data_IF_284702384212
#
_entry.id   IF_284702384212
#
_cell.length_a   1.000
_cell.length_b   1.000
_cell.length_c   1.000
_cell.angle_alpha   90.00
_cell.angle_beta   90.00
_cell.angle_gamma   90.00
#
_symmetry.space_group_name_H-M   'P 1'
#
loop_
_entity.id
_entity.type
_entity.pdbx_description
1 polymer ?
#
# COMPACT_ATOMS: atom_id res chain seq x y z
N UNK A 1 15.70 -19.04 0.02
CA UNK A 1 14.25 -19.35 0.14
C UNK A 1 14.07 -18.42 1.32
N UNK A 2 14.50 -17.92 2.23
CA UNK A 2 14.00 -17.06 3.04
C UNK A 2 14.20 -15.27 2.76
N UNK A 3 15.05 -15.21 1.20
CA UNK A 3 15.31 -14.27 0.65
C UNK A 3 13.79 -13.16 0.23
N UNK A 4 13.30 -14.60 -0.87
CA UNK A 4 12.63 -13.91 -1.01
C UNK A 4 11.22 -13.74 -0.56
N UNK A 5 10.88 -14.41 0.58
CA UNK A 5 9.59 -14.33 1.38
C UNK A 5 9.64 -12.92 2.67
N UNK A 6 10.83 -12.62 2.63
CA UNK A 6 11.40 -11.40 3.26
C UNK A 6 10.78 -10.33 2.53
N UNK A 7 11.28 -10.57 0.85
CA UNK A 7 10.78 -9.47 0.03
C UNK A 7 9.44 -9.40 -0.17
N UNK A 8 8.61 -10.28 -0.36
CA UNK A 8 7.38 -10.61 -0.55
C UNK A 8 6.63 -10.17 0.78
N UNK A 9 7.00 -10.51 1.89
CA UNK A 9 6.16 -9.94 2.92
C UNK A 9 6.73 -8.05 3.25
N UNK A 10 7.81 -7.70 3.07
CA UNK A 10 7.94 -6.22 2.40
C UNK A 10 7.28 -5.59 1.57
N UNK A 11 7.06 -6.35 0.22
CA UNK A 11 6.14 -6.08 -0.76
C UNK A 11 4.56 -5.61 0.01
N UNK A 12 4.53 -6.69 0.55
CA UNK A 12 3.01 -6.45 1.38
C UNK A 12 2.71 -5.36 1.79
N UNK A 13 3.72 -5.33 3.24
CA UNK A 13 3.81 -3.69 3.38
C UNK A 13 3.79 -2.26 3.39
N UNK A 14 4.87 -2.58 1.90
CA UNK A 14 4.77 -1.17 1.25
C UNK A 14 3.76 -1.18 0.50
N UNK A 15 3.05 -1.87 0.11
CA UNK A 15 1.75 -1.61 -0.49
C UNK A 15 0.46 -0.61 0.12
N UNK A 16 -0.02 -2.07 1.61
CA UNK A 16 -0.45 -1.96 2.20
C UNK A 16 -0.45 -0.17 2.94
N UNK A 17 0.97 -0.03 3.08
CA UNK A 17 1.26 1.47 3.70
C UNK A 17 1.36 2.61 2.30
N UNK A 18 1.11 1.95 1.33
CA UNK A 18 0.71 3.18 0.14
C UNK A 18 -1.11 3.17 -0.44
N UNK A 19 -1.37 2.04 -0.06
CA UNK A 19 -2.71 2.26 -0.23
C UNK A 19 -4.19 2.79 0.90
N UNK A 20 -3.14 2.70 2.35
CA UNK A 20 -4.16 3.39 3.42
C UNK A 20 -3.31 4.65 3.46
N UNK A 21 -1.86 5.61 2.87
CA UNK A 21 -1.73 6.82 2.56
C UNK A 21 -2.79 7.43 1.44
N UNK A 22 -3.15 6.60 0.01
CA UNK A 22 -4.27 7.28 -0.37
C UNK A 22 -5.25 7.47 0.12
N UNK A 23 -5.66 6.22 0.51
CA UNK A 23 -7.39 6.20 1.54
C UNK A 23 -7.38 7.70 2.32
N UNK A 24 -6.12 7.66 3.22
CA UNK A 24 -6.13 9.05 3.85
C UNK A 24 -6.46 9.74 3.47
N UNK A 25 -5.36 10.60 2.44
CA UNK A 25 -5.20 11.67 1.54
C UNK A 25 -7.00 11.84 1.16
N UNK A 26 -7.52 11.53 0.56
CA UNK A 26 -8.83 10.86 -0.15
C UNK A 26 -10.12 11.49 0.44
N UNK A 27 -10.30 10.07 1.59
CA UNK A 27 -11.08 10.39 1.80
C UNK A 27 -11.39 10.72 3.34
N UNK A 28 -10.16 11.12 4.26
CA UNK A 28 -9.73 11.72 5.48
C UNK A 28 -9.73 12.91 5.09
N UNK A 29 -8.53 13.47 4.61
CA UNK A 29 -8.19 14.83 4.12
C UNK A 29 -9.14 15.45 3.50
N UNK A 30 -8.78 15.28 1.90
CA UNK A 30 -9.60 16.07 0.70
C UNK A 30 -11.12 16.45 1.29
N UNK A 31 -11.84 14.98 1.76
CA UNK A 31 -13.00 15.10 1.68
C UNK A 31 -13.36 16.18 2.76
N UNK A 32 -12.86 16.09 3.93
CA UNK A 32 -13.00 17.13 4.97
C UNK A 32 -12.78 18.59 4.64
N UNK A 33 -11.46 18.91 3.08
CA UNK A 33 -11.42 20.06 2.98
C UNK A 33 -12.60 20.54 2.36
N UNK A 34 -13.19 19.61 0.99
CA UNK A 34 -14.34 19.71 0.58
C UNK A 34 -15.38 20.64 0.99
N UNK A 35 -16.07 19.55 2.14
CA UNK A 35 -16.79 19.91 3.43
C UNK A 35 -16.32 21.48 3.91
N UNK A 36 -15.28 21.72 4.44
CA UNK A 36 -14.89 23.08 4.79
C UNK A 36 -14.86 24.33 3.65
N UNK A 37 -14.77 23.87 2.79
CA UNK A 37 -14.63 24.87 1.73
C UNK A 37 -15.84 25.06 0.98
N UNK A 38 -17.17 24.26 1.03
CA UNK A 38 -18.43 24.68 0.64
C UNK A 38 -19.12 25.05 2.00
N UNK A 39 -18.95 25.41 3.13
CA UNK A 39 -19.21 26.22 4.41
C UNK A 39 -19.40 27.64 4.44
N UNK A 40 -18.50 27.96 3.34
CA UNK A 40 -17.67 29.64 3.37
C UNK A 40 -18.18 30.39 4.61
N UNK A 41 -17.90 29.98 5.36
CA UNK A 41 -17.58 30.78 7.08
C UNK A 41 -16.90 31.93 7.03
N UNK A 42 -16.08 31.84 6.32
CA UNK A 42 -14.78 33.00 6.01
C UNK A 42 -14.34 33.70 7.47
N UNK A 43 -14.33 33.19 8.50
CA UNK A 43 -13.76 33.45 9.54
C UNK A 43 -12.10 33.54 9.50
N UNK A 44 -11.38 33.97 10.25
CA UNK A 44 -10.28 33.53 10.91
C UNK A 44 -9.17 32.29 10.82
N UNK A 45 -10.34 31.39 11.98
CA UNK A 45 -10.52 30.14 12.44
C UNK A 45 -10.56 29.16 10.85
N UNK A 46 -11.73 29.64 10.21
CA UNK A 46 -12.04 28.83 8.97
C UNK A 46 -10.48 29.08 7.81
N UNK A 47 -10.46 30.25 7.91
CA UNK A 47 -8.94 29.84 7.00
C UNK A 47 -8.02 29.10 7.25
N UNK A 48 -7.63 29.48 8.75
CA UNK A 48 -6.37 28.77 9.47
C UNK A 48 -6.91 27.36 9.00
N UNK A 49 -7.87 26.16 9.17
CA UNK A 49 -7.91 25.30 8.86
C UNK A 49 -8.39 24.74 7.72
N UNK A 50 -8.77 26.03 6.56
CA UNK A 50 -8.55 25.22 5.14
C UNK A 50 -7.26 25.47 5.10
N UNK A 51 -5.94 25.58 5.09
CA UNK A 51 -4.44 26.18 5.03
C UNK A 51 -3.76 24.78 5.50
N UNK A 52 -4.19 24.42 6.93
CA UNK A 52 -3.76 23.48 7.58
C UNK A 52 -4.58 22.10 6.48
N UNK A 53 -5.37 21.79 5.88
CA UNK A 53 -5.79 20.34 5.62
C UNK A 53 -4.73 20.73 4.16
N UNK A 54 -4.89 21.55 3.68
CA UNK A 54 -4.00 22.06 1.85
C UNK A 54 -2.49 21.27 2.12
N UNK A 55 -1.95 21.73 3.69
CA UNK A 55 -0.81 21.30 3.87
C UNK A 55 -0.66 20.16 4.46
N UNK A 56 -1.55 19.38 4.69
CA UNK A 56 -1.53 17.98 5.38
C UNK A 56 -1.86 17.03 4.00
N UNK A 57 -2.93 17.28 3.02
CA UNK A 57 -2.52 16.45 1.56
C UNK A 57 -1.11 16.60 1.37
N UNK A 58 -0.67 18.14 1.06
CA UNK A 58 0.67 17.88 0.62
C UNK A 58 1.93 17.57 1.02
N UNK A 59 1.60 17.30 1.90
CA UNK A 59 2.47 16.61 2.94
C UNK A 59 2.22 15.14 2.73
N UNK A 60 0.98 14.31 2.52
CA UNK A 60 0.40 13.16 2.09
C UNK A 60 1.02 12.65 1.01
N UNK A 61 1.00 13.49 0.27
CA UNK A 61 1.70 13.25 -1.08
C UNK A 61 2.70 13.02 -1.34
N UNK A 62 3.76 13.85 -0.59
CA UNK A 62 5.42 13.31 -0.33
C UNK A 62 5.63 12.14 0.25
N UNK A 63 4.78 11.84 1.25
CA UNK A 63 4.60 10.88 1.67
C UNK A 63 4.28 9.73 0.46
N UNK A 64 3.56 9.72 0.43
CA UNK A 64 2.67 8.32 -0.43
C UNK A 64 4.04 8.60 -2.26
N UNK A 65 4.38 9.75 -2.45
CA UNK A 65 5.35 9.23 -3.22
C UNK A 65 7.51 8.74 -2.85
N UNK A 66 6.90 8.82 -1.58
CA UNK A 66 7.97 7.94 -0.93
C UNK A 66 7.49 6.65 -0.65
N UNK A 67 5.99 5.99 -0.73
CA UNK A 67 5.90 4.22 -0.52
C UNK A 67 5.59 4.06 -2.16
N UNK A 68 5.64 4.87 -3.19
CA UNK A 68 5.64 4.14 -4.24
C UNK A 68 7.25 4.35 -4.70
N UNK A 69 7.90 4.63 -4.35
CA UNK A 69 9.10 4.34 -4.76
C UNK A 69 10.06 3.34 -4.02
N UNK A 70 9.55 3.11 -2.52
CA UNK A 70 10.34 1.97 -1.41
C UNK A 70 9.28 0.94 -2.21
N UNK A 71 8.44 0.99 -3.22
CA UNK A 71 7.03 -0.05 -3.20
C UNK A 71 8.30 -0.74 -4.74
N UNK A 72 8.51 0.53 -5.54
CA UNK A 72 9.01 -0.32 -7.19
C UNK A 72 10.13 -0.67 -6.68
N UNK A 73 11.18 -0.63 -6.07
CA UNK A 73 12.32 -0.60 -5.42
C UNK A 73 12.60 -1.87 -5.35
N UNK A 74 11.34 -2.24 -4.19
CA UNK A 74 11.17 -3.58 -3.57
C UNK A 74 10.96 -4.86 -4.76
N UNK A 75 9.54 -4.20 -5.32
CA UNK A 75 9.20 -5.00 -7.11
C UNK A 75 10.25 -5.10 -7.73
N UNK A 76 11.64 -4.70 -8.13
CA UNK A 76 12.41 -4.42 -9.04
C UNK A 76 13.73 -5.78 -8.29
N UNK A 77 13.38 -5.93 -6.98
CA UNK A 77 14.50 -7.32 -6.75
C UNK A 77 13.54 -8.54 -6.54
N UNK A 78 11.98 -8.24 -6.35
CA UNK A 78 11.22 -9.66 -5.84
C UNK A 78 10.97 -10.36 -7.38
N UNK A 79 10.69 -9.00 -8.15
CA UNK A 79 10.04 -9.77 -9.70
C UNK A 79 10.84 -10.81 -10.35
N UNK A 80 12.12 -10.71 -10.45
CA UNK A 80 13.14 -11.95 -11.00
C UNK A 80 13.02 -13.09 -9.93
N UNK A 81 13.07 -12.82 -8.70
CA UNK A 81 13.02 -14.54 -7.82
C UNK A 81 11.61 -14.80 -8.20
N UNK A 82 10.67 -14.39 -8.12
CA UNK A 82 9.21 -15.07 -8.56
C UNK A 82 9.21 -15.67 -10.21
N UNK A 83 9.84 -14.83 -10.74
CA UNK A 83 9.92 -15.49 -12.49
C UNK A 83 10.83 -17.12 -11.86
N UNK A 84 11.80 -17.11 -11.14
CA UNK A 84 12.84 -17.81 -10.64
C UNK A 84 12.00 -19.43 -10.02
N UNK A 85 11.24 -19.30 -9.65
CA UNK A 85 10.17 -19.71 -8.64
C UNK A 85 8.93 -20.34 -9.82
N UNK A 86 8.90 -19.73 -10.71
CA UNK A 86 7.72 -19.75 -11.13
C UNK A 86 6.46 -19.70 -10.71
N UNK A 87 6.39 -18.56 -9.56
CA UNK A 87 5.32 -18.03 -9.09
C UNK A 87 3.95 -17.41 -9.93
N UNK A 88 2.92 -18.60 -10.16
CA UNK A 88 1.89 -18.27 -10.88
C UNK A 88 0.48 -17.81 -9.59
N UNK A 89 -0.21 -17.93 -10.33
CA UNK A 89 -1.64 -17.44 -9.76
C UNK A 89 -2.07 -18.77 -9.27
N UNK A 90 -1.93 -20.16 -9.72
CA UNK A 90 -2.21 -21.47 -9.59
C UNK A 90 -1.49 -21.95 -8.39
N UNK A 91 -0.05 -21.38 -8.42
CA UNK A 91 1.08 -21.58 -7.95
C UNK A 91 1.61 -20.32 -7.11
N UNK A 92 1.01 -20.00 -6.30
CA UNK A 92 2.19 -18.98 -5.48
C UNK A 92 3.25 -18.93 -4.89
N UNK A 93 4.14 -18.31 -4.56
CA UNK A 93 5.14 -17.99 -3.50
C UNK A 93 4.34 -18.16 -1.92
N UNK A 94 4.15 -18.73 -1.01
CA UNK A 94 3.36 -18.95 -0.22
C UNK A 94 4.19 -18.06 1.29
N UNK A 95 4.52 -17.10 1.91
CA UNK A 95 4.87 -16.44 2.69
C UNK A 95 4.42 -16.89 4.18
N UNK A 96 4.81 -17.73 5.59
CA UNK A 96 4.05 -17.50 6.99
C UNK A 96 4.43 -17.15 7.32
N UNK A 97 3.60 -15.91 7.76
CA UNK A 97 3.15 -14.57 9.02
C UNK A 97 3.57 -15.60 10.09
N UNK A 98 3.52 -14.83 11.50
CA UNK A 98 2.73 -15.24 13.04
C UNK A 98 1.65 -16.05 12.67
N UNK A 99 1.11 -16.48 14.28
CA UNK A 99 0.11 -16.99 13.87
C UNK A 99 -0.75 -17.93 13.10
N UNK A 100 0.15 -18.83 12.23
CA UNK A 100 -0.63 -19.35 11.29
C UNK A 100 -1.03 -18.89 10.25
N UNK A 101 -1.16 -17.46 9.80
CA UNK A 101 -1.15 -16.63 9.06
C UNK A 101 -0.25 -16.56 7.81
N UNK A 102 -1.19 -16.36 7.04
CA UNK A 102 -0.07 -16.60 5.25
C UNK A 102 -0.29 -15.39 4.17
N UNK A 103 0.00 -15.12 3.42
CA UNK A 103 0.16 -14.43 2.33
C UNK A 103 0.82 -15.25 0.66
N UNK A 104 -0.16 -15.07 0.22
CA UNK A 104 0.27 -15.74 -1.49
C UNK A 104 0.75 -13.75 -2.29
N UNK A 105 2.11 -14.46 -2.62
CA UNK A 105 2.63 -13.54 -3.87
C UNK A 105 2.65 -13.91 -4.89
N UNK A 106 2.29 -14.24 -6.37
CA UNK A 106 2.47 -14.08 -7.50
C UNK A 106 2.66 -13.44 -8.68
N UNK A 107 3.35 -13.55 -9.90
CA UNK A 107 3.02 -12.38 -11.11
C UNK A 107 1.90 -12.89 -12.02
N UNK A 108 1.00 -11.98 -12.51
CA UNK A 108 -0.24 -12.36 -13.13
C UNK A 108 0.42 -12.15 -14.58
N UNK A 109 -0.60 -12.55 -15.33
CA UNK A 109 -0.82 -12.34 -16.63
C UNK A 109 0.01 -11.82 -17.72
N UNK A 110 0.08 -9.96 -16.80
CA UNK A 110 0.83 -8.85 -17.58
C UNK A 110 2.26 -8.55 -16.80
N UNK A 111 2.44 -9.98 -15.70
CA UNK A 111 4.00 -10.14 -15.02
C UNK A 111 3.85 -8.89 -13.78
N UNK A 112 2.50 -8.59 -13.69
CA UNK A 112 2.59 -7.59 -12.13
C UNK A 112 2.68 -8.35 -11.43
N UNK A 113 3.18 -8.14 -10.00
CA UNK A 113 3.32 -8.67 -8.81
C UNK A 113 2.05 -8.28 -8.38
N UNK A 114 1.01 -9.64 -7.91
CA UNK A 114 0.06 -9.68 -6.92
C UNK A 114 0.34 -10.25 -5.78
N UNK A 115 -0.55 -9.73 -5.09
CA UNK A 115 -0.36 -10.53 -3.86
C UNK A 115 -2.33 -10.41 -3.15
N UNK A 116 -2.56 -11.75 -2.43
CA UNK A 116 -3.81 -11.80 -1.72
C UNK A 116 -4.03 -11.54 -0.53
N UNK A 117 -3.20 -10.64 -0.36
CA UNK A 117 -2.71 -10.33 1.29
C UNK A 117 -3.19 -11.43 2.75
N UNK A 118 -3.49 -11.13 3.51
CA UNK A 118 -3.22 -12.14 4.75
C UNK A 118 -4.74 -13.00 5.30
N UNK A 119 -4.37 -14.55 5.13
CA UNK A 119 -5.22 -15.02 5.15
C UNK A 119 -4.85 -16.39 6.49
N UNK A 120 -5.41 -17.00 7.24
CA UNK A 120 -5.03 -18.31 8.17
C UNK A 120 -5.64 -19.78 6.83
N UNK A 121 -4.73 -20.44 6.89
CA UNK A 121 -4.73 -21.44 6.44
C UNK A 121 -6.04 -22.90 7.30
N UNK A 122 -6.87 -23.26 6.59
CA UNK A 122 -8.09 -23.65 7.88
C UNK A 122 -7.67 -25.22 7.43
N UNK A 123 -7.25 -25.24 6.23
CA UNK A 123 -6.53 -27.10 5.95
C UNK A 123 -6.15 -27.46 7.31
N UNK A 124 -6.72 -28.87 8.18
CA UNK A 124 -6.72 -29.96 8.55
C UNK A 124 -5.95 -31.31 7.63
#
# INVERSE_FOLDING_TARGET
MDDIKKLADQFLEAREKLTEQRRYIDYDMASHLDYLEKSKDGTVDFNLRVIHYKSQIEAGEELYSQYQRELLDISTDLKPLLIQVNATRENPLKTLLEDNRYHDTYLDENGDIQDRGIYTDMSK
#
